data_IF_673907729621
#
_entry.id   IF_673907729621
#
_cell.length_a   1.000
_cell.length_b   1.000
_cell.length_c   1.000
_cell.angle_alpha   90.00
_cell.angle_beta   90.00
_cell.angle_gamma   90.00
#
_symmetry.space_group_name_H-M   'P 1'
#
loop_
_entity.id
_entity.type
_entity.pdbx_description
1 polymer ?
#
# COMPACT_ATOMS: atom_id res chain seq x y z
N UNK A 1 6.17 -20.57 7.54
CA UNK A 1 6.54 -20.07 6.76
C UNK A 1 5.26 -18.57 6.43
N UNK A 2 6.25 -17.66 5.82
CA UNK A 2 5.28 -16.39 5.12
C UNK A 2 4.85 -16.79 3.94
N UNK A 3 3.72 -16.17 3.40
CA UNK A 3 3.62 -16.43 1.74
C UNK A 3 3.19 -15.18 1.74
N UNK A 4 3.24 -14.30 0.34
CA UNK A 4 2.11 -13.74 0.21
C UNK A 4 0.65 -14.25 -0.85
N UNK A 5 0.00 -14.13 -0.26
CA UNK A 5 -1.80 -14.75 -0.61
C UNK A 5 -2.50 -13.84 -0.12
N UNK A 6 -4.40 -14.46 -0.53
CA UNK A 6 -5.34 -13.40 -0.05
C UNK A 6 -5.96 -14.04 0.78
N UNK A 7 -4.88 -14.10 1.80
CA UNK A 7 -5.25 -14.19 3.34
C UNK A 7 -6.10 -12.44 3.43
N UNK A 8 -5.49 -11.73 3.34
CA UNK A 8 -6.43 -10.50 3.12
C UNK A 8 -7.79 -10.03 2.90
N UNK A 9 -8.00 -10.99 1.92
CA UNK A 9 -9.73 -10.80 1.49
C UNK A 9 -10.19 -12.13 2.18
N UNK A 10 -9.57 -12.55 2.71
CA UNK A 10 -10.42 -13.47 3.68
C UNK A 10 -10.73 -12.68 4.61
N UNK A 11 -10.09 -11.82 5.38
CA UNK A 11 -9.96 -11.27 6.69
C UNK A 11 -11.24 -9.46 6.19
N UNK A 12 -10.89 -9.32 5.18
CA UNK A 12 -11.86 -8.29 4.34
C UNK A 12 -13.58 -9.59 4.87
N UNK A 13 -13.43 -10.86 4.31
CA UNK A 13 -15.03 -11.30 4.49
C UNK A 13 -15.12 -11.83 6.51
N UNK A 14 -13.88 -11.96 6.76
CA UNK A 14 -14.43 -11.99 8.34
C UNK A 14 -14.58 -10.75 8.82
N UNK A 15 -14.22 -9.28 8.07
CA UNK A 15 -14.93 -8.19 9.06
C UNK A 15 -16.31 -7.71 8.43
N UNK A 16 -16.94 -8.14 7.31
CA UNK A 16 -18.19 -8.71 7.15
C UNK A 16 -18.93 -9.26 7.88
N UNK A 17 -18.54 -10.62 8.19
CA UNK A 17 -18.93 -11.57 9.47
C UNK A 17 -19.16 -10.48 10.82
N UNK A 18 -18.33 -10.51 11.06
CA UNK A 18 -18.44 -10.07 12.24
C UNK A 18 -19.54 -8.48 12.84
N UNK A 19 -19.36 -7.76 11.57
CA UNK A 19 -19.97 -6.40 11.50
C UNK A 19 -21.64 -6.25 10.71
N UNK A 20 -21.65 -7.29 10.33
CA UNK A 20 -22.96 -7.30 9.32
C UNK A 20 -22.88 -6.31 8.47
N UNK A 21 -22.09 -5.11 7.87
CA UNK A 21 -21.79 -4.59 6.67
C UNK A 21 -21.32 -5.34 5.58
N UNK A 22 -21.08 -4.70 4.44
CA UNK A 22 -20.27 -4.66 3.48
C UNK A 22 -18.91 -4.04 3.56
N UNK A 23 -17.79 -5.17 2.54
CA UNK A 23 -16.55 -4.45 3.13
C UNK A 23 -16.60 -2.74 2.87
N UNK A 24 -16.66 -2.54 1.58
CA UNK A 24 -17.30 -0.94 1.19
C UNK A 24 -17.76 -0.15 1.85
N UNK A 25 -19.37 -0.35 2.87
CA UNK A 25 -19.83 0.07 3.70
C UNK A 25 -18.59 0.43 5.36
N UNK A 26 -17.94 -1.22 5.18
CA UNK A 26 -17.44 -0.46 6.81
C UNK A 26 -16.17 0.34 6.50
N UNK A 27 -15.64 0.08 5.33
CA UNK A 27 -14.29 1.06 5.09
C UNK A 27 -14.63 2.14 4.85
N UNK A 28 -15.89 2.57 4.56
CA UNK A 28 -16.59 4.02 3.90
C UNK A 28 -16.63 4.72 5.61
N UNK A 29 -17.54 4.25 6.30
CA UNK A 29 -18.17 4.73 7.25
C UNK A 29 -16.71 4.84 8.20
N UNK A 30 -15.82 3.87 8.79
CA UNK A 30 -14.75 3.42 9.85
C UNK A 30 -13.17 3.94 9.46
N UNK A 31 -13.29 4.73 8.11
CA UNK A 31 -12.05 5.01 7.52
C UNK A 31 -12.02 6.11 6.83
N UNK A 32 -12.78 6.15 5.12
CA UNK A 32 -12.75 6.83 4.43
C UNK A 32 -13.77 8.25 4.59
N UNK A 33 -14.53 7.82 5.04
CA UNK A 33 -15.99 9.61 5.74
C UNK A 33 -15.12 10.20 6.25
N UNK A 34 -14.08 9.39 7.57
CA UNK A 34 -13.83 10.28 8.78
C UNK A 34 -12.28 10.57 8.30
N UNK A 35 -11.88 10.44 7.46
CA UNK A 35 -10.64 10.87 7.13
C UNK A 35 -10.77 11.79 5.71
N UNK A 36 -12.05 11.41 5.47
CA UNK A 36 -11.91 12.75 4.27
C UNK A 36 -11.55 12.46 2.88
N UNK A 37 -11.77 10.81 2.98
CA UNK A 37 -10.87 10.40 1.29
C UNK A 37 -12.49 10.13 0.50
N UNK A 38 -12.60 11.21 0.07
CA UNK A 38 -14.03 11.02 -0.88
C UNK A 38 -13.73 10.33 -2.13
N UNK A 39 -12.39 9.98 -3.08
CA UNK A 39 -12.39 9.88 -4.03
C UNK A 39 -12.01 8.06 -3.70
N UNK A 40 -12.05 7.90 -2.76
CA UNK A 40 -11.49 5.79 -2.54
C UNK A 40 -12.52 5.06 -1.89
N UNK A 41 -12.64 3.92 -3.18
CA UNK A 41 -14.03 2.92 -3.29
C UNK A 41 -13.00 1.97 -3.96
N UNK A 42 -14.51 1.36 -4.30
CA UNK A 42 -14.26 0.05 -5.06
C UNK A 42 -14.15 0.48 -6.72
N UNK A 43 -15.08 1.36 -6.95
CA UNK A 43 -15.00 1.55 -8.39
C UNK A 43 -14.98 3.54 -8.66
N UNK A 44 -14.64 3.49 -9.63
CA UNK A 44 -15.14 4.92 -9.78
C UNK A 44 -16.21 5.87 -10.28
N UNK A 45 -16.98 6.60 -9.76
CA UNK A 45 -18.47 6.91 -9.95
C UNK A 45 -18.01 7.54 -11.46
N UNK A 46 -19.61 7.31 -12.43
CA UNK A 46 -19.49 7.60 -13.76
C UNK A 46 -19.41 9.29 -13.96
N UNK A 47 -19.54 9.95 -13.02
CA UNK A 47 -19.38 11.52 -13.17
C UNK A 47 -17.48 11.63 -12.85
N UNK A 48 -17.04 10.98 -12.51
CA UNK A 48 -15.23 11.03 -12.64
C UNK A 48 -14.75 10.11 -13.56
N UNK A 49 -15.67 9.59 -14.12
CA UNK A 49 -15.08 8.40 -15.00
C UNK A 49 -13.55 9.30 -15.98
N UNK A 50 -13.61 10.47 -16.25
CA UNK A 50 -12.92 11.23 -17.19
C UNK A 50 -11.18 11.54 -16.45
N UNK A 51 -11.42 11.25 -15.05
CA UNK A 51 -10.31 11.29 -13.69
C UNK A 51 -9.63 10.08 -13.72
N UNK A 52 -9.65 8.71 -14.33
CA UNK A 52 -9.26 7.40 -13.84
C UNK A 52 -8.18 7.76 -15.11
N UNK A 53 -7.10 7.31 -14.97
CA UNK A 53 -5.93 7.17 -15.44
C UNK A 53 -5.90 5.82 -16.56
N UNK A 54 -4.98 6.22 -17.14
CA UNK A 54 -5.08 4.87 -17.70
C UNK A 54 -4.21 4.10 -17.58
N UNK A 55 -4.58 2.49 -17.96
CA UNK A 55 -3.59 1.39 -17.37
C UNK A 55 -2.60 0.67 -18.38
N UNK A 56 -1.55 0.76 -17.99
CA UNK A 56 -0.65 0.49 -18.71
C UNK A 56 -0.16 -0.75 -18.49
N UNK A 57 0.15 -1.77 -19.61
CA UNK A 57 1.58 -3.06 -19.06
C UNK A 57 2.79 -2.32 -19.96
N UNK A 58 3.85 -3.86 -19.74
CA UNK A 58 5.10 -3.78 -20.36
C UNK A 58 5.05 -4.57 -21.24
N UNK A 59 5.29 -3.76 -22.58
CA UNK A 59 5.62 -4.71 -23.71
C UNK A 59 6.56 -5.94 -23.63
N UNK A 60 5.74 -7.20 -23.99
CA UNK A 60 7.08 -8.53 -23.98
C UNK A 60 8.12 -8.20 -24.92
N UNK A 61 9.63 -8.42 -24.46
CA UNK A 61 10.39 -7.58 -25.10
C UNK A 61 10.95 -6.68 -25.28
N UNK A 62 10.02 -5.55 -25.58
CA UNK A 62 10.00 -4.06 -25.63
C UNK A 62 10.37 -3.61 -24.05
N UNK A 63 9.79 -3.80 -23.58
CA UNK A 63 9.47 -3.05 -21.90
C UNK A 63 8.29 -1.56 -22.33
N UNK A 64 8.38 -1.69 -23.34
CA UNK A 64 7.52 -0.25 -24.03
C UNK A 64 6.20 -0.49 -23.49
N UNK A 65 5.32 0.99 -22.99
CA UNK A 65 3.85 1.38 -22.14
C UNK A 65 3.15 0.45 -23.28
N UNK A 66 2.59 -0.49 -22.59
CA UNK A 66 1.15 -0.66 -23.82
C UNK A 66 0.23 -0.83 -23.06
N UNK A 67 -1.05 -0.20 -23.25
CA UNK A 67 -2.70 0.24 -23.28
C UNK A 67 -3.67 -1.24 -22.80
N UNK A 68 -3.59 -0.73 -21.42
CA UNK A 68 -4.85 -1.94 -20.69
C UNK A 68 -5.97 -1.43 -21.02
N UNK A 69 -6.86 -1.13 -22.13
CA UNK A 69 -7.56 -0.37 -21.91
C UNK A 69 -8.77 -1.05 -21.23
N UNK A 70 -8.97 -2.30 -21.49
CA UNK A 70 -10.61 -3.32 -20.46
C UNK A 70 -10.18 -3.56 -19.10
N UNK A 71 -8.85 -3.83 -19.02
CA UNK A 71 -8.38 -3.89 -17.79
C UNK A 71 -8.72 -2.74 -16.54
N UNK A 72 -8.08 -0.92 -17.37
CA UNK A 72 -8.52 -0.42 -16.62
C UNK A 72 -9.49 0.14 -16.66
N UNK A 73 -10.56 0.04 -17.67
CA UNK A 73 -12.12 -0.04 -17.39
C UNK A 73 -12.45 -0.69 -16.55
N UNK A 74 -12.22 -2.25 -15.92
CA UNK A 74 -12.96 -2.57 -15.15
C UNK A 74 -13.13 -1.63 -13.49
N UNK A 75 -12.22 -0.66 -12.96
CA UNK A 75 -12.35 0.29 -12.37
C UNK A 75 -13.79 1.06 -12.56
N UNK A 76 -13.88 0.94 -13.49
CA UNK A 76 -15.58 1.97 -13.67
C UNK A 76 -17.09 1.31 -13.12
N UNK A 77 -16.62 -0.15 -12.78
CA UNK A 77 -17.84 -0.94 -12.35
C UNK A 77 -17.85 -1.55 -11.37
N UNK A 78 -18.76 -1.79 -10.16
CA UNK A 78 -18.85 -1.96 -8.65
C UNK A 78 -18.59 -3.21 -9.24
N UNK A 79 -17.66 -3.92 -8.50
CA UNK A 79 -17.23 -5.33 -8.62
C UNK A 79 -18.54 -6.35 -7.70
N UNK A 80 -18.54 -7.57 -8.24
CA UNK A 80 -19.39 -8.52 -7.45
C UNK A 80 -18.64 -8.66 -6.10
N UNK A 81 -17.79 -8.36 -5.73
CA UNK A 81 -17.30 -9.15 -4.66
C UNK A 81 -16.17 -8.01 -4.33
N UNK A 82 -15.85 -7.09 -2.82
CA UNK A 82 -15.17 -6.40 -2.12
C UNK A 82 -13.56 -7.35 -1.52
N UNK A 83 -13.01 -7.07 -2.36
CA UNK A 83 -11.89 -7.75 -1.80
C UNK A 83 -10.84 -7.05 -1.21
N UNK A 84 -10.42 -7.53 0.31
CA UNK A 84 -8.99 -6.99 1.16
C UNK A 84 -7.94 -6.50 0.60
N UNK A 85 -7.48 -7.80 -0.16
CA UNK A 85 -6.01 -7.32 -0.88
C UNK A 85 -5.74 -6.65 -2.18
N UNK A 86 -7.23 -5.98 -2.84
CA UNK A 86 -6.78 -5.39 -3.84
C UNK A 86 -8.53 -5.04 -4.17
N UNK A 87 -8.34 -4.27 -4.92
CA UNK A 87 -9.40 -3.09 -6.21
C UNK A 87 -9.84 -2.38 -5.81
N UNK A 88 -9.21 -1.69 -4.60
CA UNK A 88 -9.55 -0.09 -4.38
C UNK A 88 -8.86 1.01 -5.44
N UNK A 89 -9.49 2.22 -5.71
CA UNK A 89 -9.17 2.69 -6.65
C UNK A 89 -9.10 4.04 -5.37
N UNK A 90 -8.44 4.97 -6.19
CA UNK A 90 -8.47 6.01 -4.62
C UNK A 90 -7.29 7.03 -5.90
N UNK A 91 -6.78 8.46 -5.10
CA UNK A 91 -6.32 9.49 -5.30
C UNK A 91 -5.00 9.66 -4.51
N UNK A 92 -3.94 10.49 -5.04
CA UNK A 92 -2.77 10.61 -4.47
C UNK A 92 -3.48 11.49 -2.96
N UNK A 93 -4.26 11.97 -3.11
CA UNK A 93 -4.32 13.02 -1.77
C UNK A 93 -4.96 12.43 -1.13
N UNK A 94 -6.80 11.59 -1.54
CA UNK A 94 -6.84 10.49 -0.84
C UNK A 94 -5.74 9.62 0.66
N UNK A 95 -5.03 8.96 -0.26
CA UNK A 95 -4.16 7.90 0.30
C UNK A 95 -3.17 8.85 1.28
N UNK A 96 -2.82 10.26 0.77
CA UNK A 96 -1.76 10.83 1.85
C UNK A 96 -2.48 11.19 3.27
N UNK A 97 -3.61 10.94 2.87
CA UNK A 97 -4.95 11.36 4.19
C UNK A 97 -4.16 9.66 5.39
N UNK A 98 -4.53 8.97 4.54
CA UNK A 98 -4.18 7.45 5.41
C UNK A 98 -3.07 7.70 5.66
N UNK A 99 -2.05 7.38 4.83
CA UNK A 99 -0.84 7.57 5.20
C UNK A 99 -0.06 8.35 6.41
N UNK A 100 -0.46 9.63 6.19
CA UNK A 100 -0.31 11.01 7.48
C UNK A 100 -1.32 10.42 8.97
N UNK A 101 -2.42 10.16 8.46
CA UNK A 101 -3.17 9.32 9.67
C UNK A 101 -2.32 8.16 10.50
N UNK A 102 -1.50 7.71 9.89
CA UNK A 102 -0.61 6.73 10.32
C UNK A 102 0.94 7.29 11.34
N UNK A 103 0.94 7.80 10.10
CA UNK A 103 2.55 8.73 10.63
C UNK A 103 2.07 9.78 11.73
N UNK A 104 0.83 10.26 12.24
CA UNK A 104 0.78 10.68 13.25
C UNK A 104 -0.29 9.94 14.36
N UNK A 105 0.60 9.04 13.89
CA UNK A 105 0.49 8.12 15.25
C UNK A 105 -1.57 7.32 15.20
N UNK A 106 -2.24 7.00 14.52
CA UNK A 106 -3.54 7.00 14.52
C UNK A 106 -4.51 8.23 14.29
N UNK A 107 -4.23 9.30 14.40
CA UNK A 107 -5.26 10.52 14.28
C UNK A 107 -4.79 11.18 13.05
N UNK A 108 -5.98 12.20 12.41
CA UNK A 108 -5.47 13.07 11.49
C UNK A 108 -6.70 14.14 12.15
N UNK A 109 -6.30 15.49 11.67
CA UNK A 109 -6.92 16.68 12.01
C UNK A 109 -8.34 16.77 12.72
N UNK A 110 -7.75 16.08 14.03
CA UNK A 110 -8.54 15.85 15.44
C UNK A 110 -9.31 14.34 15.78
N UNK A 111 -9.14 13.84 14.15
CA UNK A 111 -9.95 12.35 14.05
C UNK A 111 -9.14 11.14 14.55
N UNK A 112 -9.29 10.56 15.30
CA UNK A 112 -8.57 9.78 15.85
C UNK A 112 -9.66 8.20 15.40
N UNK A 113 -8.38 7.50 14.30
CA UNK A 113 -8.95 6.45 13.83
C UNK A 113 -8.39 4.76 14.71
N UNK A 114 -7.10 5.30 14.94
CA UNK A 114 -6.41 3.89 15.95
C UNK A 114 -5.54 4.62 16.70
N UNK A 115 -5.29 3.95 17.85
CA UNK A 115 -4.62 4.47 19.27
C UNK A 115 -3.23 4.41 18.90
N UNK A 116 -2.34 5.19 19.34
CA UNK A 116 -0.83 5.38 19.25
C UNK A 116 -0.33 3.92 18.98
N UNK A 117 -0.69 3.09 20.41
CA UNK A 117 -0.19 2.03 20.82
C UNK A 117 -0.59 1.08 19.49
N UNK A 118 -1.53 0.95 18.93
CA UNK A 118 -1.99 -0.07 18.41
C UNK A 118 -1.26 0.01 16.30
N UNK A 119 -1.03 1.64 16.70
CA UNK A 119 -0.47 1.80 15.18
C UNK A 119 1.33 1.09 15.45
N UNK A 120 2.18 1.68 16.75
CA UNK A 120 3.01 1.43 16.98
C UNK A 120 3.30 -0.75 17.04
N UNK A 121 2.18 -1.24 17.37
CA UNK A 121 2.21 -2.70 17.42
C UNK A 121 1.94 -3.31 15.90
N UNK A 122 1.33 -2.51 15.32
CA UNK A 122 1.03 -3.21 13.57
C UNK A 122 2.23 -2.49 12.76
N UNK A 123 2.80 -1.44 13.49
CA UNK A 123 4.35 -1.40 12.61
C UNK A 123 5.64 -2.10 12.82
N UNK A 124 5.50 -2.77 13.82
CA UNK A 124 6.62 -4.02 14.30
C UNK A 124 6.84 -5.09 13.45
N UNK A 125 7.64 -5.64 13.11
CA UNK A 125 7.81 -7.28 12.61
C UNK A 125 7.31 -8.23 13.48
N UNK A 126 6.22 -9.25 12.63
CA UNK A 126 5.76 -9.94 13.08
C UNK A 126 6.36 -10.96 12.66
N UNK A 127 6.83 -11.62 12.17
CA UNK A 127 7.94 -12.83 11.61
C UNK A 127 8.49 -13.49 12.91
N UNK A 128 8.32 -14.54 13.24
CA UNK A 128 8.89 -15.54 14.62
C UNK A 128 10.76 -15.53 14.43
N UNK A 129 10.74 -14.68 15.92
CA UNK A 129 12.35 -15.01 16.06
C UNK A 129 12.77 -13.60 15.19
N UNK A 130 11.55 -12.56 14.79
CA UNK A 130 12.49 -11.30 14.47
C UNK A 130 13.13 -11.22 12.85
N UNK A 131 12.78 -12.44 12.43
CA UNK A 131 13.93 -12.42 11.48
C UNK A 131 13.36 -11.91 10.35
N UNK A 132 13.88 -11.68 9.17
CA UNK A 132 13.64 -11.30 7.96
C UNK A 132 12.56 -12.14 6.79
N UNK A 133 12.35 -11.92 5.66
CA UNK A 133 11.57 -12.09 4.67
C UNK A 133 12.65 -13.54 3.77
N UNK A 134 13.85 -13.16 3.57
CA UNK A 134 14.51 -14.12 3.33
C UNK A 134 14.55 -15.07 4.14
N UNK A 135 14.55 -15.38 5.34
CA UNK A 135 14.84 -16.42 6.40
C UNK A 135 13.25 -17.21 6.68
N UNK A 136 12.40 -16.20 6.33
CA UNK A 136 10.86 -17.34 6.73
C UNK A 136 9.76 -17.03 5.93
N UNK A 137 10.35 -16.03 4.61
CA UNK A 137 8.95 -16.23 3.60
C UNK A 137 9.40 -16.94 2.83
N UNK A 138 8.84 -17.50 1.54
CA UNK A 138 8.52 -18.19 0.22
C UNK A 138 9.22 -16.80 -0.30
N UNK A 139 10.33 -17.20 -1.43
CA UNK A 139 10.60 -16.41 -2.32
C UNK A 139 9.73 -15.84 -3.53
N UNK A 140 9.66 -14.73 -3.57
CA UNK A 140 8.62 -14.75 -4.42
C UNK A 140 9.23 -13.32 -5.38
N UNK A 141 9.11 -13.21 -6.85
CA UNK A 141 9.78 -12.02 -7.67
C UNK A 141 9.26 -10.76 -7.19
N UNK A 142 9.43 -10.31 -6.10
CA UNK A 142 9.04 -8.74 -5.91
C UNK A 142 9.65 -7.95 -5.82
N UNK A 143 9.78 -6.19 -6.35
CA UNK A 143 10.39 -5.39 -6.34
C UNK A 143 11.23 -4.75 -5.13
N UNK A 144 10.87 -5.34 -3.60
CA UNK A 144 11.18 -4.78 -2.65
C UNK A 144 12.09 -6.01 -1.98
N UNK A 145 13.24 -5.71 -1.88
CA UNK A 145 14.28 -6.68 -1.49
C UNK A 145 13.84 -7.38 -0.24
N UNK A 146 14.07 -8.67 0.37
CA UNK A 146 13.67 -9.37 1.41
C UNK A 146 14.28 -9.77 2.61
N UNK A 147 15.93 -9.17 2.17
CA UNK A 147 16.88 -9.13 2.87
C UNK A 147 16.84 -7.85 4.08
N UNK A 148 16.81 -7.85 5.45
CA UNK A 148 16.64 -7.06 6.46
C UNK A 148 15.77 -6.15 6.26
N UNK A 149 14.29 -6.80 5.81
CA UNK A 149 12.90 -6.54 5.84
C UNK A 149 12.10 -7.13 6.71
N UNK A 150 11.55 -6.80 7.49
CA UNK A 150 10.40 -8.33 7.78
C UNK A 150 8.48 -7.78 7.86
N UNK A 151 7.78 -7.99 8.01
CA UNK A 151 6.37 -7.75 7.87
C UNK A 151 5.92 -7.67 9.28
N UNK A 152 4.74 -6.54 9.35
CA UNK A 152 4.09 -6.48 9.75
C UNK A 152 2.64 -6.43 9.59
N UNK A 153 1.73 -5.99 10.37
CA UNK A 153 0.35 -5.55 10.01
C UNK A 153 0.17 -4.88 9.47
N UNK A 154 0.79 -4.24 8.19
CA UNK A 154 0.39 -3.24 7.44
C UNK A 154 1.31 -3.22 6.05
N UNK A 155 1.93 -4.52 6.15
CA UNK A 155 3.10 -4.49 5.49
C UNK A 155 4.75 -4.87 5.49
N UNK A 156 4.99 -4.81 4.56
CA UNK A 156 7.08 -4.35 4.91
C UNK A 156 7.21 -3.54 5.95
N UNK A 157 8.38 -3.86 6.81
CA UNK A 157 9.24 -3.30 7.74
C UNK A 157 10.28 -3.25 7.81
N UNK A 158 11.31 -2.30 7.56
CA UNK A 158 12.86 -2.29 7.47
C UNK A 158 13.27 -2.81 8.73
N UNK A 159 13.74 -3.89 9.11
CA UNK A 159 14.28 -4.67 10.15
C UNK A 159 15.71 -4.43 10.34
N UNK A 160 16.50 -3.84 8.77
CA UNK A 160 17.99 -3.66 8.46
C UNK A 160 18.15 -2.91 7.16
N UNK A 161 18.39 -1.72 7.30
CA UNK A 161 18.72 -1.02 6.52
C UNK A 161 19.72 -1.01 5.46
N UNK A 162 20.92 -1.63 6.55
CA UNK A 162 22.13 -1.52 5.04
C UNK A 162 21.98 -3.19 4.66
N UNK A 163 20.96 -4.04 5.16
CA UNK A 163 21.12 -5.74 4.78
C UNK A 163 19.91 -5.12 3.41
N UNK A 164 19.09 -4.46 3.64
CA UNK A 164 17.98 -3.70 2.69
C UNK A 164 18.39 -3.09 1.70
N UNK A 165 19.47 -2.53 1.62
CA UNK A 165 19.72 -1.58 -0.04
C UNK A 165 18.93 -0.48 0.36
N UNK A 166 18.45 -0.06 1.74
CA UNK A 166 17.28 1.03 1.08
C UNK A 166 17.76 2.10 2.22
N UNK A 167 17.59 3.12 1.78
CA UNK A 167 17.88 4.29 1.94
C UNK A 167 17.20 5.11 3.31
N UNK A 168 16.03 4.31 3.62
CA UNK A 168 14.77 4.51 4.71
C UNK A 168 15.49 3.83 5.89
N UNK A 169 15.28 5.12 6.98
CA UNK A 169 15.40 4.43 8.46
C UNK A 169 15.03 3.25 8.63
N UNK A 170 15.41 2.73 9.71
CA UNK A 170 15.12 1.58 10.63
C UNK A 170 13.84 1.87 10.82
N UNK A 171 12.71 0.82 10.94
CA UNK A 171 11.31 0.77 11.41
C UNK A 171 10.23 1.12 10.30
N UNK A 172 10.99 1.89 9.15
CA UNK A 172 10.27 2.27 7.49
C UNK A 172 9.06 1.13 7.43
N UNK A 173 8.23 1.82 7.35
CA UNK A 173 6.94 0.62 6.93
C UNK A 173 6.34 1.76 5.68
N UNK A 174 5.75 0.32 4.73
CA UNK A 174 5.22 0.89 3.29
C UNK A 174 4.72 -1.05 2.99
N UNK A 175 3.86 -0.59 1.89
CA UNK A 175 3.51 -1.30 0.32
C UNK A 175 3.22 -1.13 -0.97
N UNK A 176 2.95 -1.77 -1.71
CA UNK A 176 3.12 -1.25 -3.36
C UNK A 176 1.73 -1.85 -3.70
N UNK A 177 1.40 -1.27 -4.79
CA UNK A 177 0.27 -1.94 -5.44
C UNK A 177 1.18 -2.77 -7.04
N UNK A 178 0.70 -4.09 -7.35
CA UNK A 178 0.67 -4.90 -8.92
C UNK A 178 0.86 -2.90 -9.87
N UNK A 179 -0.01 -2.53 -9.94
CA UNK A 179 0.20 -1.27 -10.94
C UNK A 179 1.51 -0.38 -10.68
N UNK A 180 2.60 -0.26 -10.19
CA UNK A 180 3.48 0.68 -9.72
C UNK A 180 3.16 1.07 -8.47
N UNK A 181 1.99 1.50 -7.67
CA UNK A 181 2.00 2.20 -6.99
C UNK A 181 2.49 2.00 -5.49
N UNK A 182 2.63 2.68 -4.85
CA UNK A 182 3.78 2.51 -3.64
C UNK A 182 3.62 3.49 -2.86
N UNK A 183 3.74 3.23 -1.16
CA UNK A 183 3.69 4.24 -0.09
C UNK A 183 4.52 3.66 1.10
N UNK A 184 5.18 4.63 1.38
CA UNK A 184 6.10 4.34 2.97
C UNK A 184 5.65 5.58 3.89
N UNK A 185 6.27 5.00 5.18
CA UNK A 185 6.03 5.91 6.00
C UNK A 185 7.40 5.71 7.18
N UNK A 186 8.19 7.02 7.22
CA UNK A 186 9.52 6.74 7.97
C UNK A 186 9.38 7.42 9.18
N UNK A 187 9.21 6.64 10.70
CA UNK A 187 8.64 7.74 11.68
C UNK A 187 9.91 8.16 12.56
N UNK A 188 11.20 8.09 11.76
CA UNK A 188 12.90 8.66 12.11
C UNK A 188 12.53 9.82 11.55
N UNK A 189 12.17 10.11 10.28
CA UNK A 189 12.34 11.48 9.14
C UNK A 189 10.93 12.27 9.54
N UNK A 190 9.86 11.63 9.79
CA UNK A 190 8.71 12.10 10.03
C UNK A 190 8.36 12.34 8.78
N UNK A 191 8.11 11.25 8.00
CA UNK A 191 7.80 11.81 6.81
C UNK A 191 6.70 10.61 6.15
N UNK A 192 6.14 10.75 5.08
CA UNK A 192 5.51 9.80 4.24
C UNK A 192 5.46 10.06 2.88
N UNK A 193 5.84 9.33 2.04
CA UNK A 193 5.32 9.16 0.60
C UNK A 193 4.69 8.49 -0.49
N UNK A 194 4.10 9.07 -0.89
CA UNK A 194 2.61 8.32 -1.83
C UNK A 194 3.40 8.40 -3.14
N UNK A 195 3.96 7.32 -4.05
CA UNK A 195 3.80 7.49 -5.95
C UNK A 195 2.70 6.68 -6.13
N UNK A 196 1.57 7.32 -7.17
CA UNK A 196 0.50 7.21 -8.02
C UNK A 196 1.28 7.00 -8.89
N UNK A 197 1.28 5.55 -10.12
CA UNK A 197 1.21 5.23 -11.34
C UNK A 197 0.70 4.10 -11.84
N UNK A 198 0.60 3.62 -13.06
CA UNK A 198 -0.57 3.03 -13.56
C UNK A 198 0.22 1.97 -14.93
N UNK A 199 1.26 1.00 -13.96
CA UNK A 199 2.13 0.32 -14.96
C UNK A 199 1.84 -1.39 -14.91
N UNK A 200 1.95 -1.90 -15.38
CA UNK A 200 2.13 -2.72 -14.41
C UNK A 200 3.42 -4.43 -15.66
N UNK A 201 3.95 -5.43 -14.87
CA UNK A 201 3.84 -5.22 -13.26
C UNK A 201 4.88 -4.23 -12.90
N UNK A 202 5.05 -3.95 -11.42
CA UNK A 202 5.54 -3.01 -10.72
C UNK A 202 7.32 -3.24 -10.65
N UNK A 203 7.82 -4.03 -11.03
CA UNK A 203 8.69 -4.74 -11.16
C UNK A 203 9.61 -4.47 -12.92
N UNK A 204 8.74 -3.55 -13.70
CA UNK A 204 9.33 -3.34 -14.98
C UNK A 204 10.48 -2.10 -14.98
N UNK A 205 10.32 -1.25 -13.66
CA UNK A 205 11.25 -0.50 -13.84
C UNK A 205 11.28 -0.31 -12.20
N UNK A 206 12.63 0.04 -11.58
CA UNK A 206 13.04 0.07 -10.15
C UNK A 206 12.22 1.53 -9.49
N UNK A 207 11.08 1.53 -9.83
CA UNK A 207 10.44 2.88 -9.59
C UNK A 207 10.46 3.45 -7.40
N UNK A 208 10.36 2.13 -7.01
CA UNK A 208 10.12 2.20 -5.55
C UNK A 208 11.39 2.42 -4.83
N UNK A 209 12.49 1.54 -5.17
CA UNK A 209 13.92 1.65 -4.82
C UNK A 209 14.52 3.47 -5.37
N UNK A 210 14.16 3.70 -6.21
CA UNK A 210 14.72 4.85 -7.25
C UNK A 210 14.16 6.18 -6.48
N UNK A 211 12.78 6.38 -6.20
CA UNK A 211 11.94 6.94 -5.55
C UNK A 211 12.66 7.34 -4.15
N UNK A 212 12.42 6.07 -3.20
CA UNK A 212 13.18 6.29 -1.93
C UNK A 212 14.49 6.83 -1.42
N UNK A 213 15.50 6.95 -2.59
CA UNK A 213 16.73 7.41 -2.90
C UNK A 213 16.78 8.69 -2.79
N UNK A 214 15.89 8.87 -4.10
CA UNK A 214 15.71 10.29 -4.33
C UNK A 214 15.39 11.60 -3.46
N UNK A 215 14.36 10.74 -2.37
CA UNK A 215 13.19 11.68 -1.39
C UNK A 215 14.87 11.74 -0.12
N UNK A 216 15.27 10.54 0.10
CA UNK A 216 16.13 10.39 1.08
C UNK A 216 17.00 11.69 1.23
N UNK A 217 18.13 11.42 -0.39
CA UNK A 217 19.10 12.36 -0.43
C UNK A 217 18.86 14.06 -0.73
N UNK A 218 17.36 13.91 -0.64
CA UNK A 218 16.60 15.34 -0.69
C UNK A 218 16.11 16.03 0.95
N UNK A 219 15.90 15.38 1.85
CA UNK A 219 15.81 15.60 2.93
C UNK A 219 17.28 16.47 3.65
N UNK A 220 17.06 17.91 4.37
CA UNK A 220 17.88 18.69 4.98
C UNK A 220 17.65 18.76 6.22
N UNK A 221 18.43 18.56 6.83
CA UNK A 221 18.37 18.38 8.32
C UNK A 221 16.97 19.25 9.12
#
# INVERSE_FOLDING_TARGET
EWNYSMSIDVLGRVIEVITGQTLDEFLRTRLFTPLGMTDTGFSVPAHDADRLAALYGAHPGTRKAMLLAEAGKAALKVPSAFLGGGGLVSTMADYLRFTDMLRRKGELNGVRILSPRTVQYMTKNHLPGGVDLTSFGRPLFSETPYDGVGFGLLGSVTIDPVAAKLANSLGSYGWGGAASTTFWIDPVEDITCVLMTQLLPSDTHPLRSQLSQLVQQALVD
#
